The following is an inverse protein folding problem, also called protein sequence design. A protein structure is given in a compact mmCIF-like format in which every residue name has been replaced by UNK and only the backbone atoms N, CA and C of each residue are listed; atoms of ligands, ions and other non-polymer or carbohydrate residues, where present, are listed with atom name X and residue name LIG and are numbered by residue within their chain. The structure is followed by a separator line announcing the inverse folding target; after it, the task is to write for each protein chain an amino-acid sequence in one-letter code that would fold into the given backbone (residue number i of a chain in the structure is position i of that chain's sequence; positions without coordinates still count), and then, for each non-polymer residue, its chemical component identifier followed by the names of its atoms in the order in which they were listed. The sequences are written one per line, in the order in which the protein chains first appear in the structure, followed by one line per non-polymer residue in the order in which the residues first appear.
data_IF_600091713942
#
_entry.id   IF_600091713942
#
_cell.length_a   1.000
_cell.length_b   1.000
_cell.length_c   1.000
_cell.angle_alpha   90.00
_cell.angle_beta   90.00
_cell.angle_gamma   90.00
#
_symmetry.space_group_name_H-M   'P 1'
#
loop_
_entity.id
_entity.type
_entity.pdbx_description
1 polymer ?
#
# COMPACT_ATOMS: atom_id res chain seq x y z
N UNK A 1 -5.43 42.00 19.83
CA UNK A 1 -7.44 42.15 19.85
C UNK A 1 -7.81 40.45 19.97
N UNK A 2 -9.08 39.87 20.12
CA UNK A 2 -9.37 38.92 20.54
C UNK A 2 -9.12 37.97 19.18
N UNK A 3 -9.85 38.26 18.19
CA UNK A 3 -9.54 38.45 16.91
C UNK A 3 -8.09 37.49 16.63
N UNK A 4 -6.90 38.64 16.80
CA UNK A 4 -5.69 38.32 16.26
C UNK A 4 -5.07 36.96 17.06
N UNK A 5 -5.33 36.81 18.13
CA UNK A 5 -5.17 35.60 18.81
C UNK A 5 -5.87 34.38 18.64
N UNK A 6 -6.77 34.40 18.18
CA UNK A 6 -7.40 33.06 16.77
C UNK A 6 -6.56 32.65 15.46
N UNK A 7 -6.70 34.16 15.08
CA UNK A 7 -6.00 34.07 13.67
C UNK A 7 -4.33 33.04 14.39
N UNK A 8 -3.74 33.57 15.22
CA UNK A 8 -2.47 33.02 15.39
C UNK A 8 -2.17 31.73 15.57
N UNK A 9 -3.52 31.29 16.50
CA UNK A 9 -3.64 29.98 16.87
C UNK A 9 -4.08 29.40 16.14
N UNK A 10 -4.97 29.56 15.29
CA UNK A 10 -4.55 28.68 13.75
C UNK A 10 -4.22 28.55 13.00
N UNK A 11 -2.98 29.44 12.56
CA UNK A 11 -1.77 29.72 12.11
C UNK A 11 -0.93 28.70 12.69
N UNK A 12 -0.93 28.22 14.05
CA UNK A 12 -0.10 27.87 14.71
C UNK A 12 -0.62 26.59 14.32
N UNK A 13 -2.07 26.10 14.28
CA UNK A 13 -2.37 24.28 14.24
C UNK A 13 -2.39 24.01 13.04
N UNK A 14 -2.78 25.21 11.83
CA UNK A 14 -1.77 24.51 10.73
C UNK A 14 -0.29 24.48 9.97
N UNK A 15 0.60 25.32 11.44
CA UNK A 15 2.18 25.04 11.47
C UNK A 15 2.19 23.38 11.88
N UNK A 16 1.68 22.75 12.82
CA UNK A 16 1.73 21.80 13.97
C UNK A 16 0.91 20.52 12.32
N UNK A 17 0.04 20.81 11.69
CA UNK A 17 -0.43 20.22 10.70
C UNK A 17 0.54 20.35 9.40
N UNK A 18 2.35 20.07 9.97
CA UNK A 18 2.73 20.12 8.98
C UNK A 18 3.06 18.90 8.44
N UNK A 19 2.62 18.54 7.64
CA UNK A 19 2.77 17.96 6.20
C UNK A 19 3.83 16.55 6.55
N UNK A 20 3.21 15.60 7.02
CA UNK A 20 3.92 14.64 6.85
C UNK A 20 3.80 13.95 5.34
N UNK A 21 5.40 14.08 4.94
CA UNK A 21 5.92 13.85 4.18
C UNK A 21 5.92 12.47 3.73
N UNK A 22 5.11 11.59 3.93
CA UNK A 22 4.85 10.22 3.71
C UNK A 22 4.78 9.58 2.39
N UNK A 23 6.04 10.66 1.32
CA UNK A 23 5.72 9.66 -0.14
C UNK A 23 6.28 8.03 0.49
N UNK A 24 5.76 7.90 -0.75
CA UNK A 24 6.22 6.30 -0.39
C UNK A 24 7.62 5.87 -0.64
N UNK A 25 7.91 4.73 -0.18
CA UNK A 25 9.53 4.15 -0.39
C UNK A 25 9.45 4.19 -2.14
N UNK A 26 10.91 4.21 -2.27
CA UNK A 26 11.55 4.61 -3.83
C UNK A 26 11.01 3.21 -4.49
N UNK A 27 10.12 3.49 -5.77
CA UNK A 27 10.05 2.75 -6.57
C UNK A 27 8.78 1.80 -6.26
N UNK A 28 8.17 2.56 -5.07
CA UNK A 28 6.42 2.10 -4.82
C UNK A 28 5.90 3.27 -5.32
N UNK A 29 4.82 3.25 -5.94
CA UNK A 29 3.70 4.28 -6.53
C UNK A 29 2.62 5.21 -5.63
N UNK A 30 2.19 6.00 -5.56
CA UNK A 30 1.18 6.62 -4.15
C UNK A 30 -0.29 6.65 -5.01
N UNK A 31 -1.23 6.07 -4.12
CA UNK A 31 -2.41 5.95 -5.04
C UNK A 31 -3.34 6.35 -4.63
N UNK A 32 -3.05 6.69 -3.38
CA UNK A 32 -4.28 7.78 -2.46
C UNK A 32 -3.53 8.58 -1.25
N UNK A 33 -4.05 9.93 -1.02
CA UNK A 33 -3.22 10.08 -0.01
C UNK A 33 -4.86 10.80 0.99
N UNK A 34 -4.55 10.25 2.43
CA UNK A 34 -5.31 10.84 3.39
C UNK A 34 -4.82 11.95 4.11
N UNK A 35 -5.85 13.09 4.69
CA UNK A 35 -5.14 13.80 6.06
C UNK A 35 -4.25 12.90 6.75
N UNK A 36 -4.61 11.53 7.04
CA UNK A 36 -3.56 11.33 8.52
C UNK A 36 -2.35 10.56 7.87
N UNK A 37 -2.73 9.69 6.21
CA UNK A 37 -1.77 8.82 6.10
C UNK A 37 -1.61 8.69 4.11
N UNK A 38 -0.52 8.20 4.02
CA UNK A 38 -0.45 8.14 2.65
C UNK A 38 -0.87 6.43 2.38
N UNK A 39 -1.42 5.85 1.21
CA UNK A 39 -1.67 4.60 0.96
C UNK A 39 -0.74 4.40 -0.46
N UNK A 40 0.39 3.62 -0.27
CA UNK A 40 1.16 3.20 -1.72
C UNK A 40 1.23 1.99 -1.99
N UNK A 41 1.22 1.19 -3.45
CA UNK A 41 1.09 0.17 -3.66
C UNK A 41 2.36 -0.61 -3.55
N UNK A 42 2.30 -1.95 -2.91
CA UNK A 42 3.73 -2.72 -2.54
C UNK A 42 4.05 -3.30 -3.57
N UNK A 43 3.41 -3.35 -4.69
CA UNK A 43 3.82 -3.58 -5.90
C UNK A 43 5.03 -2.75 -6.68
N UNK A 44 6.22 -3.16 -7.19
CA UNK A 44 7.02 -2.37 -7.52
C UNK A 44 6.52 -2.30 -8.93
N UNK A 45 6.65 -0.92 -9.39
CA UNK A 45 6.07 -0.25 -10.55
C UNK A 45 4.37 -0.29 -10.91
N UNK A 46 4.17 -0.93 -9.50
CA UNK A 46 2.33 -0.96 -9.89
C UNK A 46 1.65 0.13 -10.59
N UNK A 47 0.51 -0.05 -10.90
CA UNK A 47 -0.38 0.95 -11.33
C UNK A 47 -1.68 1.23 -10.52
N UNK A 48 -2.24 2.10 -9.60
CA UNK A 48 -3.12 2.48 -8.90
C UNK A 48 -4.35 2.29 -9.68
N UNK A 49 -5.35 1.84 -9.38
CA UNK A 49 -7.45 1.51 -9.78
C UNK A 49 -7.69 2.95 -9.51
N UNK A 50 -8.78 3.31 -10.50
CA UNK A 50 -9.45 4.53 -10.36
C UNK A 50 -9.88 4.66 -8.55
N UNK A 51 -10.48 3.46 -7.75
CA UNK A 51 -10.60 3.90 -6.52
C UNK A 51 -9.39 4.00 -6.00
N UNK A 52 -8.31 4.53 -5.75
CA UNK A 52 -7.12 5.03 -5.50
C UNK A 52 -6.79 4.23 -3.97
N UNK A 53 -7.19 2.94 -3.86
CA UNK A 53 -7.09 2.09 -2.72
C UNK A 53 -6.70 1.04 -3.48
N UNK A 54 -6.75 0.60 -4.67
CA UNK A 54 -6.07 -1.04 -4.93
C UNK A 54 -5.09 -0.43 -5.82
N UNK A 55 -4.21 -1.81 -6.16
CA UNK A 55 -3.65 -1.58 -7.45
C UNK A 55 -3.37 -2.39 -8.16
N UNK A 56 -2.60 -2.88 -9.16
CA UNK A 56 -2.26 -3.50 -10.51
C UNK A 56 -0.67 -3.95 -10.64
N UNK A 57 -0.16 -4.78 -11.13
CA UNK A 57 1.05 -4.95 -11.18
C UNK A 57 0.95 -4.01 -13.08
N UNK A 58 2.27 -3.44 -13.03
CA UNK A 58 2.61 -3.21 -14.56
C UNK A 58 2.11 -3.95 -15.99
N UNK A 59 1.19 -3.57 -16.70
CA UNK A 59 1.05 -3.65 -17.79
C UNK A 59 -0.46 -4.57 -17.69
N UNK A 60 -0.79 -4.73 -16.25
CA UNK A 60 -2.37 -4.78 -16.11
C UNK A 60 -3.36 -3.71 -16.31
N UNK A 61 -4.79 -4.24 -16.13
CA UNK A 61 -6.14 -3.23 -16.26
C UNK A 61 -6.53 -4.03 -15.50
N UNK A 62 -6.97 -2.35 -14.46
CA UNK A 62 -8.24 -3.29 -13.03
C UNK A 62 -9.28 -3.10 -14.09
N UNK A 63 -9.92 -4.33 -12.92
CA UNK A 63 -11.50 -4.76 -13.83
C UNK A 63 -11.48 -4.39 -11.33
N UNK A 64 -12.44 -3.28 -11.50
CA UNK A 64 -12.78 -3.01 -9.85
C UNK A 64 -14.45 -4.00 -9.80
N UNK A 65 -14.78 -4.03 -10.65
CA UNK A 65 -16.01 -4.90 -10.43
C UNK A 65 -16.02 -6.30 -10.10
N UNK A 66 -14.94 -7.40 -10.93
CA UNK A 66 -14.95 -8.62 -10.51
C UNK A 66 -13.38 -8.33 -9.41
N UNK A 67 -12.93 -7.32 -9.03
CA UNK A 67 -11.94 -7.18 -8.29
C UNK A 67 -10.34 -8.15 -8.96
N UNK A 68 -10.10 -7.49 -10.12
CA UNK A 68 -9.60 -8.35 -11.24
C UNK A 68 -8.32 -7.29 -11.59
N UNK A 69 -7.06 -7.83 -11.62
CA UNK A 69 -6.01 -6.84 -12.95
C UNK A 69 -6.28 -8.12 -13.76
N UNK A 70 -6.66 -7.81 -15.04
CA UNK A 70 -6.47 -8.46 -16.60
C UNK A 70 -5.52 -7.98 -17.45
N UNK A 71 -4.45 -8.61 -17.71
CA UNK A 71 -3.54 -8.12 -18.82
C UNK A 71 -3.71 -7.75 -20.02
N UNK A 72 -3.50 -6.43 -20.81
CA UNK A 72 -3.61 -6.05 -21.69
C UNK A 72 -4.13 -6.85 -22.91
N UNK A 73 -3.06 -7.65 -23.02
CA UNK A 73 -2.96 -8.51 -24.19
C UNK A 73 -3.29 -10.28 -23.79
N UNK A 74 -3.76 -10.41 -22.45
CA UNK A 74 -4.44 -11.75 -22.48
C UNK A 74 -5.29 -11.72 -21.43
N UNK A 75 -6.52 -12.05 -21.38
CA UNK A 75 -7.39 -11.47 -20.55
C UNK A 75 -7.64 -13.35 -19.55
N UNK A 76 -6.90 -14.33 -20.14
CA UNK A 76 -6.77 -15.05 -19.68
C UNK A 76 -5.77 -15.30 -18.27
N UNK A 77 -4.78 -14.62 -18.22
CA UNK A 77 -3.94 -14.37 -17.09
C UNK A 77 -4.65 -13.16 -16.18
N UNK A 78 -5.08 -13.52 -15.44
CA UNK A 78 -5.95 -12.79 -14.49
C UNK A 78 -4.68 -12.81 -13.14
N UNK A 79 -4.87 -11.92 -11.99
CA UNK A 79 -4.90 -11.88 -11.16
C UNK A 79 -5.17 -10.65 -10.11
N UNK A 80 -6.01 -11.09 -8.78
CA UNK A 80 -6.53 -10.58 -8.16
C UNK A 80 -5.99 -8.60 -7.94
N UNK A 81 -6.71 -8.18 -7.70
CA UNK A 81 -6.44 -6.77 -7.22
C UNK A 81 -5.51 -6.58 -5.73
N UNK A 82 -4.54 -5.92 -5.97
CA UNK A 82 -3.77 -5.76 -4.40
C UNK A 82 -4.09 -4.72 -3.66
N UNK A 83 -4.56 -4.19 -2.37
CA UNK A 83 -4.86 -3.18 -1.87
C UNK A 83 -3.31 -2.59 -1.18
N UNK A 84 -3.69 -1.39 -1.56
CA UNK A 84 -2.85 0.07 -1.31
C UNK A 84 -2.21 0.07 0.43
N UNK A 85 -1.10 0.17 0.76
CA UNK A 85 -0.80 -0.36 1.90
C UNK A 85 -0.74 1.56 2.59
N UNK A 86 -0.96 1.35 3.97
CA UNK A 86 -0.05 2.83 4.69
C UNK A 86 1.29 1.78 5.22
N UNK A 87 2.57 2.57 5.49
CA UNK A 87 3.79 2.11 6.70
C UNK A 87 4.46 1.03 5.92
N UNK A 88 4.31 1.43 4.58
CA UNK A 88 5.32 -0.01 4.03
C UNK A 88 6.94 0.04 4.80
N UNK A 89 6.86 -1.02 5.27
CA UNK A 89 8.24 -1.17 5.61
C UNK A 89 9.36 -2.48 4.79
N UNK A 90 10.52 -2.13 4.69
CA UNK A 90 11.62 -2.59 3.69
C UNK A 90 12.17 -3.78 4.21
N UNK A 91 12.23 -5.08 4.17
CA UNK A 91 12.38 -6.12 4.74
C UNK A 91 14.03 -6.54 3.93
N UNK A 92 13.70 -6.64 2.44
CA UNK A 92 14.99 -6.83 2.25
C UNK A 92 14.62 -6.70 0.35
N UNK A 93 15.65 -6.35 -0.55
CA UNK A 93 15.32 -6.61 -1.91
C UNK A 93 14.41 -5.62 -2.36
N UNK A 94 13.75 -6.23 -3.54
CA UNK A 94 12.49 -5.20 -3.30
C UNK A 94 11.37 -5.62 -2.86
N UNK A 95 11.06 -6.66 -1.71
CA UNK A 95 10.16 -7.29 -0.91
C UNK A 95 9.76 -5.94 0.13
N UNK A 96 8.41 -5.29 -0.15
CA UNK A 96 8.31 -4.17 0.79
C UNK A 96 6.62 -4.94 1.34
N UNK A 97 6.70 -4.79 2.92
CA UNK A 97 5.82 -5.54 3.62
C UNK A 97 4.68 -4.36 4.36
N UNK A 98 3.81 -4.07 4.77
CA UNK A 98 2.38 -3.37 5.63
C UNK A 98 3.16 -3.44 6.91
N UNK A 99 2.50 -2.30 8.08
CA UNK A 99 3.32 -2.04 8.92
C UNK A 99 2.87 -3.36 9.69
N UNK A 100 1.68 -4.11 9.70
CA UNK A 100 0.96 -5.13 10.38
C UNK A 100 1.64 -6.68 9.51
N UNK A 101 2.29 -6.37 9.18
CA UNK A 101 3.09 -7.77 8.34
C UNK A 101 4.04 -8.10 8.59
N UNK A 102 4.91 -9.03 9.34
CA UNK A 102 6.31 -8.99 9.62
C UNK A 102 7.45 -9.95 8.53
N UNK A 103 8.46 -9.15 8.30
CA UNK A 103 9.65 -9.60 7.46
C UNK A 103 10.43 -11.16 6.95
N UNK A 104 9.85 -11.98 6.98
CA UNK A 104 10.34 -13.61 6.96
C UNK A 104 11.08 -13.72 5.63
N UNK A 105 12.26 -14.66 5.58
CA UNK A 105 12.91 -15.14 5.06
C UNK A 105 12.37 -16.62 4.61
N UNK A 106 12.45 -17.18 3.00
CA UNK A 106 12.02 -18.31 2.83
C UNK A 106 13.13 -19.06 2.86
N UNK A 107 13.09 -20.77 2.45
CA UNK A 107 13.80 -21.71 2.28
C UNK A 107 14.99 -21.00 1.22
N UNK A 108 14.74 -20.70 0.08
CA UNK A 108 15.72 -20.06 -0.71
C UNK A 108 16.48 -19.07 -0.38
N UNK A 109 16.08 -18.48 0.95
CA UNK A 109 16.87 -17.30 1.54
C UNK A 109 16.42 -16.05 1.06
N UNK A 110 14.97 -16.14 0.34
CA UNK A 110 14.18 -14.81 -0.52
C UNK A 110 13.49 -14.58 0.96
N UNK A 111 13.24 -12.78 0.82
CA UNK A 111 12.42 -11.86 1.56
C UNK A 111 11.11 -12.19 1.23
N UNK A 112 10.08 -12.53 2.30
CA UNK A 112 8.98 -11.82 1.81
C UNK A 112 7.96 -11.57 3.55
N UNK A 113 7.11 -11.18 2.68
CA UNK A 113 5.91 -10.98 4.11
C UNK A 113 5.13 -11.74 4.91
N UNK A 114 4.90 -11.91 5.85
CA UNK A 114 4.50 -12.95 6.49
C UNK A 114 3.29 -12.65 7.82
N UNK A 115 2.10 -12.93 7.69
CA UNK A 115 1.33 -12.45 8.85
C UNK A 115 1.34 -13.36 9.61
N UNK A 116 2.30 -12.98 11.25
CA UNK A 116 1.59 -13.69 12.13
C UNK A 116 0.28 -13.80 12.48
N UNK A 117 -0.73 -13.71 12.10
CA UNK A 117 -2.23 -13.90 11.96
C UNK A 117 -2.71 -14.64 10.80
N UNK A 118 -2.24 -15.70 10.77
CA UNK A 118 -3.04 -16.91 10.24
C UNK A 118 -2.40 -17.86 11.16
N UNK A 119 -2.81 -18.30 12.50
CA UNK A 119 -3.12 -19.67 12.83
C UNK A 119 -4.56 -19.99 12.34
N UNK A 120 -4.39 -20.81 10.75
CA UNK A 120 -4.90 -21.57 10.44
C UNK A 120 -5.12 -21.92 8.26
N UNK A 121 -3.83 -21.28 8.28
CA UNK A 121 -3.79 -21.68 6.39
C UNK A 121 -1.90 -21.95 6.04
N UNK A 122 -1.80 -23.36 6.53
CA UNK A 122 -0.53 -24.00 5.98
C UNK A 122 -1.19 -25.21 5.62
N UNK A 123 -0.91 -25.04 4.15
CA UNK A 123 -1.01 -26.29 3.11
C UNK A 123 -2.44 -26.41 2.60
N UNK A 124 -3.29 -25.54 2.56
CA UNK A 124 -4.61 -25.67 1.24
C UNK A 124 -5.44 -27.08 2.05
N UNK A 125 -5.64 -27.64 3.37
CA UNK A 125 -6.15 -28.36 3.53
C UNK A 125 -7.14 -27.65 5.00
N UNK A 126 -8.37 -27.66 5.39
CA UNK A 126 -8.94 -27.37 6.36
C UNK A 126 -8.95 -28.55 7.12
N UNK A 127 -8.64 -28.17 8.72
CA UNK A 127 -9.28 -29.03 9.72
C UNK A 127 -10.26 -28.79 10.45
#
# INVERSE_FOLDING_TARGET
NKMEKILSLMLFSFLIVGIVDAKCPPGMKLCGTTILFDLCCPLPMGVCCSDLVHCCPHGYECDLDHQRCNKKNNTQQERPVVGAKFGLKQCGGSVWCAQNDDCCKGENGAWQCCRHFSKNYVYGLQL
#
